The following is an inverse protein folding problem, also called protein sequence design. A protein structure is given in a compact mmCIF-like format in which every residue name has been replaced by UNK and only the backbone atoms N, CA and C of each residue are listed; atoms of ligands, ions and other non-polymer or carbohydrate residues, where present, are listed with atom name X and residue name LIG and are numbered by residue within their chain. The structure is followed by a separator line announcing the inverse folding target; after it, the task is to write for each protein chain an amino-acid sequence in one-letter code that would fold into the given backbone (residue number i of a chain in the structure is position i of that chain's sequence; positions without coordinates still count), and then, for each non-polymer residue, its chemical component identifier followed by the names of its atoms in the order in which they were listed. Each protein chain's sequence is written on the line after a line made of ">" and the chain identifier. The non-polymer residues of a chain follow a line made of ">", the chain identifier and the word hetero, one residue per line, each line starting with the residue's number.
data_IF_742439311465
#
_entry.id   IF_742439311465
#
_cell.length_a   1.000
_cell.length_b   1.000
_cell.length_c   1.000
_cell.angle_alpha   90.00
_cell.angle_beta   90.00
_cell.angle_gamma   90.00
#
_symmetry.space_group_name_H-M   'P 1'
#
loop_
_entity.id
_entity.type
_entity.pdbx_description
1 polymer ?
#
# COMPACT_ATOMS: atom_id res chain seq x y z
N UNK A 1 -17.25 0.77 13.59
CA UNK A 1 -16.45 1.58 12.83
C UNK A 1 -16.88 1.66 11.19
N UNK A 2 -16.63 2.83 11.13
CA UNK A 2 -17.07 3.59 9.37
C UNK A 2 -15.54 3.22 8.10
N UNK A 3 -15.65 2.08 8.27
CA UNK A 3 -14.24 1.55 7.46
C UNK A 3 -14.17 1.84 5.90
N UNK A 4 -15.24 1.26 5.49
CA UNK A 4 -15.51 1.49 3.79
C UNK A 4 -15.69 3.31 3.72
N UNK A 5 -16.42 4.50 4.37
CA UNK A 5 -16.10 5.70 4.27
C UNK A 5 -14.43 6.20 4.13
N UNK A 6 -13.81 5.47 5.63
CA UNK A 6 -12.34 5.97 5.60
C UNK A 6 -11.56 5.36 4.35
N UNK A 7 -11.79 4.28 3.87
CA UNK A 7 -11.33 3.88 2.90
C UNK A 7 -11.32 4.24 1.54
N UNK A 8 -12.91 4.86 1.06
CA UNK A 8 -13.05 5.38 0.16
C UNK A 8 -12.58 7.18 0.13
N UNK A 9 -12.64 7.84 1.18
CA UNK A 9 -11.94 9.31 0.98
C UNK A 9 -10.35 8.86 1.03
N UNK A 10 -9.87 7.96 1.55
CA UNK A 10 -8.34 8.07 1.55
C UNK A 10 -7.91 7.52 0.00
N UNK A 11 -8.64 6.37 -0.37
CA UNK A 11 -8.05 6.34 -1.82
C UNK A 11 -8.75 7.89 -2.82
N UNK A 12 -9.49 8.41 -2.41
CA UNK A 12 -9.94 9.69 -3.16
C UNK A 12 -8.53 10.76 -3.07
N UNK A 13 -7.77 10.88 -2.05
CA UNK A 13 -7.43 11.64 -1.70
C UNK A 13 -5.77 11.45 -2.20
N UNK A 14 -5.47 10.54 -2.04
CA UNK A 14 -3.73 9.92 -2.50
C UNK A 14 -4.11 9.11 -3.67
N UNK A 15 -4.95 8.32 -4.15
CA UNK A 15 -4.60 7.33 -5.30
C UNK A 15 -6.04 7.57 -6.37
N UNK A 16 -6.23 9.13 -6.87
CA UNK A 16 -7.59 9.01 -7.67
C UNK A 16 -7.42 8.19 -9.14
N UNK A 17 -6.35 7.40 -9.68
CA UNK A 17 -6.19 6.41 -10.79
C UNK A 17 -6.62 5.35 -10.26
N UNK A 18 -5.95 4.56 -8.79
CA UNK A 18 -6.41 2.75 -8.83
C UNK A 18 -7.89 2.76 -7.92
N UNK A 19 -8.63 3.97 -8.33
CA UNK A 19 -10.16 4.45 -7.05
C UNK A 19 -10.72 2.47 -7.90
N UNK A 20 -10.76 2.18 -9.04
CA UNK A 20 -11.62 1.21 -9.37
C UNK A 20 -11.06 0.36 -9.16
N UNK A 21 -9.42 0.07 -8.75
CA UNK A 21 -8.57 -1.39 -8.89
C UNK A 21 -9.16 -1.79 -7.21
N UNK A 22 -9.75 -1.05 -6.20
CA UNK A 22 -9.38 -1.31 -4.46
C UNK A 22 -10.63 -1.94 -4.59
N UNK A 23 -10.54 -2.50 -3.76
CA UNK A 23 -12.12 -3.81 -2.83
C UNK A 23 -13.23 -2.69 -3.13
N UNK A 24 -14.17 -3.46 -3.69
CA UNK A 24 -15.77 -2.78 -3.84
C UNK A 24 -16.14 -3.18 -2.60
N UNK A 25 -16.15 -2.54 -1.09
CA UNK A 25 -16.41 -3.08 -0.32
C UNK A 25 -18.09 -2.68 -0.15
N UNK A 26 -18.32 -1.45 -0.77
CA UNK A 26 -19.97 -1.12 -0.82
C UNK A 26 -20.72 -1.97 -1.35
N UNK A 27 -20.64 -2.87 -2.27
CA UNK A 27 -21.51 -4.01 -3.33
C UNK A 27 -21.15 -5.15 -2.46
N UNK A 28 -19.90 -5.65 -2.04
CA UNK A 28 -20.05 -6.94 -1.26
C UNK A 28 -20.83 -6.74 0.04
N UNK A 29 -20.88 -5.51 0.57
CA UNK A 29 -21.76 -5.48 2.33
C UNK A 29 -23.32 -5.73 0.83
N UNK A 30 -23.70 -5.35 0.48
CA UNK A 30 -24.84 -5.33 -0.40
C UNK A 30 -25.17 -6.85 -0.34
N UNK A 31 -24.55 -7.32 -1.21
CA UNK A 31 -24.64 -8.93 -1.15
C UNK A 31 -24.50 -9.48 0.04
N UNK A 32 -23.82 -9.57 1.19
CA UNK A 32 -24.23 -10.07 2.76
C UNK A 32 -25.05 -9.71 3.37
N UNK A 33 -25.82 -8.39 2.92
CA UNK A 33 -27.17 -8.07 2.87
C UNK A 33 -28.17 -9.11 2.88
N UNK A 34 -27.93 -9.70 1.97
CA UNK A 34 -29.09 -10.38 1.02
C UNK A 34 -28.73 -11.74 1.01
N UNK A 35 -28.04 -12.04 1.93
CA UNK A 35 -27.81 -13.54 1.97
C UNK A 35 -28.11 -13.66 4.03
N UNK A 36 -28.12 -12.58 4.58
CA UNK A 36 -28.75 -12.50 5.68
C UNK A 36 -30.88 -13.01 5.56
N UNK A 37 -31.37 -11.75 4.84
CA UNK A 37 -32.88 -12.00 4.58
C UNK A 37 -32.85 -13.19 4.51
N UNK A 38 -32.24 -14.17 3.59
CA UNK A 38 -32.42 -15.50 3.45
C UNK A 38 -32.55 -16.62 4.64
N UNK A 39 -31.02 -16.24 5.15
CA UNK A 39 -30.92 -17.00 6.72
C UNK A 39 -31.48 -17.11 7.97
N UNK A 40 -32.71 -16.15 7.87
CA UNK A 40 -33.37 -15.33 9.17
C UNK A 40 -34.74 -16.95 9.71
N UNK A 41 -34.80 -17.72 7.99
CA UNK A 41 -35.49 -18.61 8.00
C UNK A 41 -35.07 -20.05 8.19
N UNK A 42 -33.13 -19.86 9.05
CA UNK A 42 -32.70 -21.23 8.81
C UNK A 42 -32.58 -21.43 10.63
N UNK A 43 -33.06 -22.40 10.96
CA UNK A 43 -33.17 -22.91 12.60
C UNK A 43 -31.04 -23.42 13.09
N UNK A 44 -30.79 -22.52 13.92
CA UNK A 44 -29.39 -22.99 14.19
C UNK A 44 -28.63 -24.44 14.41
N UNK A 45 -28.01 -24.73 13.08
CA UNK A 45 -27.15 -26.35 13.09
C UNK A 45 -26.13 -25.66 13.42
N UNK A 46 -25.50 -26.79 13.94
CA UNK A 46 -24.19 -26.15 14.71
C UNK A 46 -22.60 -26.94 13.30
N UNK A 47 -21.50 -26.76 13.85
CA UNK A 47 -20.24 -27.28 13.20
C UNK A 47 -20.80 -27.95 12.37
N UNK A 48 -19.75 -27.90 10.99
CA UNK A 48 -19.45 -28.67 10.08
C UNK A 48 -17.89 -28.53 9.85
N UNK A 49 -17.00 -29.29 10.42
CA UNK A 49 -15.88 -29.64 9.95
C UNK A 49 -15.99 -31.24 9.02
N UNK A 50 -16.30 -30.72 7.72
CA UNK A 50 -15.92 -31.90 6.88
C UNK A 50 -15.52 -31.18 5.93
N UNK A 51 -14.84 -31.69 5.23
CA UNK A 51 -14.31 -31.35 3.80
C UNK A 51 -14.71 -31.47 2.02
N UNK A 52 -16.06 -31.54 2.24
CA UNK A 52 -16.86 -31.24 0.89
C UNK A 52 -17.85 -30.25 0.58
N UNK A 53 -17.49 -29.19 0.60
CA UNK A 53 -17.88 -27.79 0.93
C UNK A 53 -18.83 -27.42 -0.07
N UNK A 54 -19.48 -28.29 -1.15
CA UNK A 54 -20.40 -27.62 -2.75
C UNK A 54 -22.00 -27.75 -2.62
N UNK A 55 -22.58 -28.38 -1.37
CA UNK A 55 -23.92 -29.34 -2.02
C UNK A 55 -24.77 -28.54 -0.94
N UNK A 56 -24.75 -27.32 -0.23
CA UNK A 56 -25.71 -26.60 0.87
C UNK A 56 -25.48 -25.38 0.93
N UNK A 57 -24.70 -24.54 -0.11
CA UNK A 57 -24.93 -23.10 0.18
C UNK A 57 -25.86 -22.48 -0.65
N UNK A 58 -26.24 -21.72 -0.18
CA UNK A 58 -27.54 -20.89 -0.99
C UNK A 58 -26.95 -20.12 -1.93
N UNK A 59 -27.98 -19.84 -3.00
CA UNK A 59 -27.18 -18.86 -4.29
C UNK A 59 -27.03 -17.61 -3.88
N UNK A 60 -27.21 -16.84 -2.59
CA UNK A 60 -26.89 -15.56 -2.76
C UNK A 60 -25.58 -16.02 -1.92
N UNK A 61 -25.03 -16.94 -1.18
CA UNK A 61 -23.74 -17.60 -0.55
C UNK A 61 -22.50 -17.35 -1.68
N UNK A 62 -23.10 -18.50 -3.21
CA UNK A 62 -22.31 -18.76 -4.09
C UNK A 62 -22.10 -17.41 -4.76
N UNK A 63 -22.98 -16.83 -4.64
CA UNK A 63 -22.66 -15.31 -5.51
C UNK A 63 -21.63 -14.38 -4.74
N UNK A 64 -21.85 -14.53 -3.55
CA UNK A 64 -21.18 -13.51 -2.87
C UNK A 64 -19.47 -14.31 -2.69
N UNK A 65 -19.19 -15.60 -2.82
CA UNK A 65 -17.79 -15.98 -2.81
C UNK A 65 -17.54 -15.80 -4.44
N UNK A 66 -17.83 -15.67 -5.32
CA UNK A 66 -17.49 -15.26 -6.74
C UNK A 66 -17.50 -13.95 -6.91
N UNK A 67 -17.75 -13.33 -6.36
CA UNK A 67 -17.53 -11.92 -6.26
C UNK A 67 -16.43 -11.31 -5.35
N UNK A 68 -15.73 -12.02 -4.43
CA UNK A 68 -14.90 -12.27 -4.03
C UNK A 68 -13.90 -12.56 -4.25
N UNK A 69 -14.31 -13.60 -5.16
CA UNK A 69 -13.00 -14.26 -6.34
C UNK A 69 -12.40 -13.59 -7.47
N UNK A 70 -13.97 -12.56 -8.04
CA UNK A 70 -13.48 -11.58 -9.22
C UNK A 70 -12.48 -10.63 -8.29
N UNK A 71 -12.71 -10.41 -7.16
CA UNK A 71 -12.13 -8.95 -6.64
C UNK A 71 -10.84 -9.50 -6.39
N UNK A 72 -10.51 -10.83 -5.81
CA UNK A 72 -8.89 -11.10 -5.27
C UNK A 72 -8.42 -11.41 -7.09
N UNK A 73 -9.31 -11.43 -7.87
CA UNK A 73 -8.52 -11.75 -9.08
C UNK A 73 -8.09 -10.16 -9.93
N UNK A 74 -9.21 -9.11 -9.80
CA UNK A 74 -8.85 -8.26 -10.14
C UNK A 74 -7.42 -7.95 -9.39
N UNK A 75 -7.45 -7.70 -8.09
CA UNK A 75 -6.20 -7.34 -7.14
C UNK A 75 -4.83 -8.08 -7.48
N UNK A 76 -4.99 -9.26 -8.21
CA UNK A 76 -3.57 -10.19 -8.79
C UNK A 76 -3.42 -8.96 -9.93
N UNK A 77 -4.45 -9.49 -11.14
CA UNK A 77 -4.05 -9.06 -12.14
C UNK A 77 -3.24 -7.55 -12.27
N UNK A 78 -4.22 -6.11 -11.60
CA UNK A 78 -3.42 -5.36 -11.01
C UNK A 78 -2.20 -5.35 -10.99
N UNK A 79 -1.62 -5.47 -9.35
CA UNK A 79 -0.72 -5.84 -8.65
C UNK A 79 0.62 -6.38 -9.78
N UNK A 80 0.55 -7.89 -10.81
CA UNK A 80 1.51 -8.31 -10.97
C UNK A 80 2.07 -7.38 -12.17
N UNK A 81 0.41 -6.76 -13.15
CA UNK A 81 0.57 -5.53 -13.91
C UNK A 81 1.66 -4.22 -13.62
N UNK A 82 1.43 -3.50 -12.28
CA UNK A 82 2.40 -2.76 -11.73
C UNK A 82 3.59 -3.19 -11.53
N UNK A 83 4.14 -4.53 -11.09
CA UNK A 83 5.33 -4.76 -10.63
C UNK A 83 6.20 -5.27 -11.96
N UNK A 84 5.33 -5.56 -12.86
CA UNK A 84 5.92 -5.55 -14.36
C UNK A 84 6.33 -4.13 -14.93
N UNK A 85 5.58 -3.41 -15.02
CA UNK A 85 5.67 -2.04 -15.21
C UNK A 85 7.23 -1.26 -14.87
N UNK A 86 7.10 -1.67 -12.97
CA UNK A 86 8.24 -1.02 -12.66
C UNK A 86 9.20 -2.10 -12.53
N UNK A 87 9.12 -3.13 -12.89
CA UNK A 87 10.50 -3.89 -13.73
C UNK A 87 11.54 -3.12 -14.49
N UNK A 88 10.31 -2.65 -15.73
CA UNK A 88 10.77 -2.42 -16.96
C UNK A 88 11.34 -1.11 -16.10
N UNK A 89 10.67 0.10 -15.96
CA UNK A 89 11.04 1.47 -15.32
C UNK A 89 12.21 1.52 -14.71
N UNK A 90 12.61 0.53 -14.15
CA UNK A 90 13.78 0.89 -12.78
C UNK A 90 15.17 0.29 -13.79
N UNK A 91 15.04 -0.52 -14.52
CA UNK A 91 15.78 -0.97 -15.76
C UNK A 91 16.41 0.41 -16.52
N UNK A 92 15.34 0.99 -16.92
CA UNK A 92 15.49 1.87 -17.72
C UNK A 92 16.08 3.42 -17.09
N UNK A 93 15.67 3.67 -15.99
CA UNK A 93 16.20 4.56 -15.39
C UNK A 93 17.48 4.33 -14.93
N UNK A 94 18.21 3.17 -14.18
CA UNK A 94 19.55 2.54 -14.28
C UNK A 94 19.98 3.13 -15.47
N UNK A 95 19.61 2.54 -16.69
CA UNK A 95 20.18 2.66 -18.00
C UNK A 95 20.77 4.03 -18.28
N UNK A 96 19.14 5.44 -18.25
CA UNK A 96 19.49 6.85 -18.01
C UNK A 96 20.98 7.13 -17.11
N UNK A 97 20.56 7.02 -15.72
CA UNK A 97 21.39 7.64 -15.00
C UNK A 97 23.10 7.26 -15.71
N UNK A 98 23.37 6.34 -15.93
CA UNK A 98 24.71 5.82 -16.34
C UNK A 98 24.95 6.39 -17.76
N UNK A 99 24.37 7.21 -18.28
CA UNK A 99 24.49 7.81 -19.72
C UNK A 99 24.47 9.29 -18.96
N UNK A 100 23.55 9.93 -17.85
CA UNK A 100 23.69 10.54 -17.47
C UNK A 100 24.90 11.47 -16.45
N UNK A 101 25.87 10.76 -16.33
CA UNK A 101 27.19 11.24 -15.09
C UNK A 101 28.13 12.28 -15.36
N UNK A 102 27.82 12.64 -16.69
CA UNK A 102 28.54 13.78 -17.05
C UNK A 102 27.94 15.47 -16.96
N UNK A 103 26.53 15.86 -16.31
CA UNK A 103 25.75 16.68 -16.10
C UNK A 103 25.32 16.65 -14.84
N UNK A 104 25.74 17.69 -14.05
CA UNK A 104 24.66 18.08 -12.93
C UNK A 104 23.10 18.22 -12.85
N UNK A 105 23.14 18.87 -14.00
CA UNK A 105 21.62 19.31 -14.17
C UNK A 105 20.46 17.99 -14.70
N UNK A 106 21.38 17.15 -15.08
CA UNK A 106 20.80 15.73 -15.81
C UNK A 106 20.95 14.66 -14.41
N UNK A 107 21.49 14.35 -13.63
CA UNK A 107 21.89 14.21 -12.37
C UNK A 107 20.57 14.64 -11.49
N UNK A 108 20.35 15.48 -11.18
CA UNK A 108 18.89 16.46 -10.16
C UNK A 108 17.80 16.06 -10.84
N UNK A 109 17.66 15.97 -12.49
CA UNK A 109 16.30 15.63 -13.05
C UNK A 109 16.03 14.14 -12.14
N UNK A 110 17.05 13.22 -12.75
CA UNK A 110 16.82 11.58 -12.64
C UNK A 110 16.67 11.16 -11.12
N UNK A 111 17.41 12.14 -9.91
CA UNK A 111 17.21 12.14 -8.67
C UNK A 111 15.71 12.06 -8.40
N UNK A 112 14.70 13.06 -9.11
CA UNK A 112 13.80 13.39 -9.13
C UNK A 112 12.65 11.73 -8.99
N UNK A 113 13.61 11.64 -10.69
CA UNK A 113 12.44 10.60 -11.55
C UNK A 113 12.68 9.59 -10.25
N UNK A 114 13.98 8.68 -9.54
CA UNK A 114 14.35 7.73 -8.94
C UNK A 114 13.03 7.86 -7.26
N UNK A 115 13.21 9.72 -6.88
CA UNK A 115 12.30 9.54 -5.97
C UNK A 115 10.94 9.57 -5.75
N UNK A 116 10.37 9.95 -7.23
CA UNK A 116 8.99 9.91 -7.23
C UNK A 116 8.93 8.15 -7.48
N UNK A 117 9.25 7.55 -8.44
CA UNK A 117 9.12 5.72 -8.54
C UNK A 117 9.41 5.20 -7.38
N UNK A 118 10.07 5.30 -6.35
CA UNK A 118 10.47 4.99 -4.87
C UNK A 118 8.66 5.49 -4.37
N UNK A 119 8.21 6.53 -4.30
CA UNK A 119 7.42 6.59 -3.91
C UNK A 119 5.74 5.83 -4.63
N UNK A 120 5.71 5.93 -5.79
CA UNK A 120 4.57 4.88 -6.68
C UNK A 120 4.93 3.39 -6.49
N UNK A 121 6.41 2.72 -5.74
CA UNK A 121 6.38 1.34 -5.44
C UNK A 121 5.77 1.05 -4.02
N UNK A 122 5.74 2.41 -2.85
CA UNK A 122 5.58 2.58 -1.88
C UNK A 122 3.55 2.28 -1.96
N UNK A 123 3.35 3.14 -2.65
CA UNK A 123 1.33 3.45 -3.08
C UNK A 123 0.78 2.08 -3.12
N UNK A 124 1.98 1.13 -3.93
CA UNK A 124 1.69 0.03 -4.33
C UNK A 124 1.72 -1.32 -3.00
N UNK A 125 2.64 -0.95 -2.20
CA UNK A 125 2.69 -1.64 -0.88
C UNK A 125 1.58 -1.48 -0.21
N UNK A 126 1.13 -0.30 0.00
CA UNK A 126 0.04 0.09 0.65
C UNK A 126 -1.46 0.08 -0.41
N UNK A 127 -1.57 -0.21 -1.53
CA UNK A 127 -2.72 -0.68 -2.34
C UNK A 127 -2.52 -2.09 -1.53
N UNK A 128 -1.85 -3.26 -1.12
CA UNK A 128 -1.77 -4.69 -1.05
C UNK A 128 -2.31 -4.53 0.13
N UNK A 129 -1.80 -3.71 1.21
CA UNK A 129 -1.83 -3.67 2.70
C UNK A 129 -3.39 -3.36 2.76
N UNK A 130 -4.17 -2.12 1.67
CA UNK A 130 -5.33 -1.85 2.20
C UNK A 130 -6.60 -3.08 1.92
N UNK A 131 -6.00 -3.87 0.73
CA UNK A 131 -7.24 -4.35 0.19
C UNK A 131 -7.26 -5.61 0.87
N UNK A 132 -6.41 -6.23 1.65
CA UNK A 132 -6.05 -7.15 2.46
C UNK A 132 -6.61 -6.77 4.01
N UNK A 133 -6.70 -5.72 4.09
CA UNK A 133 -7.40 -5.81 5.47
C UNK A 133 -8.85 -5.39 4.99
N UNK A 134 -9.30 -4.84 3.79
CA UNK A 134 -10.44 -5.12 3.28
C UNK A 134 -11.42 -6.02 3.43
N UNK A 135 -10.68 -7.26 2.43
CA UNK A 135 -10.84 -9.01 2.53
C UNK A 135 -11.10 -9.16 4.12
N UNK A 136 -10.15 -9.33 5.28
CA UNK A 136 -10.06 -9.37 6.51
C UNK A 136 -11.39 -9.23 7.18
N UNK A 137 -11.68 -7.34 6.76
CA UNK A 137 -12.82 -7.02 7.42
C UNK A 137 -14.37 -7.79 6.95
N UNK A 138 -14.78 -7.70 5.47
CA UNK A 138 -15.89 -8.19 5.38
C UNK A 138 -15.68 -9.74 5.47
N UNK A 139 -14.64 -10.25 5.25
CA UNK A 139 -14.65 -12.13 5.79
C UNK A 139 -15.09 -11.86 7.30
N UNK A 140 -14.48 -11.32 8.56
CA UNK A 140 -14.73 -11.41 9.56
C UNK A 140 -16.56 -10.63 9.83
N UNK A 141 -17.37 -10.08 8.48
CA UNK A 141 -18.59 -9.80 8.65
C UNK A 141 -19.21 -10.42 8.16
N UNK A 142 -18.45 -11.49 7.25
CA UNK A 142 -19.82 -12.86 6.61
C UNK A 142 -19.84 -14.12 8.06
N UNK A 143 -18.71 -13.97 8.36
CA UNK A 143 -18.82 -15.72 9.62
C UNK A 143 -19.74 -14.74 10.77
N UNK A 144 -19.67 -13.23 10.60
CA UNK A 144 -19.97 -13.08 12.15
C UNK A 144 -22.20 -13.07 11.47
N UNK A 145 -22.34 -12.97 10.38
CA UNK A 145 -23.40 -13.02 10.27
C UNK A 145 -24.01 -14.59 9.81
N UNK A 146 -23.48 -14.75 8.83
CA UNK A 146 -24.12 -16.58 8.64
C UNK A 146 -23.69 -17.89 10.08
N UNK A 147 -22.39 -17.47 10.57
CA UNK A 147 -21.87 -18.33 11.98
C UNK A 147 -21.28 -19.18 10.82
N UNK A 148 -20.70 -19.31 10.09
CA UNK A 148 -19.84 -19.76 9.81
C UNK A 148 -18.59 -19.33 9.76
N UNK A 149 -17.37 -20.19 9.50
CA UNK A 149 -15.94 -20.43 9.68
C UNK A 149 -15.30 -19.88 8.46
N UNK A 150 -15.29 -19.29 7.35
CA UNK A 150 -14.77 -18.80 5.83
C UNK A 150 -13.85 -18.03 6.12
N UNK A 151 -13.65 -17.24 6.53
CA UNK A 151 -12.46 -16.27 7.11
C UNK A 151 -10.87 -16.83 7.39
N UNK A 152 -10.93 -18.18 8.28
CA UNK A 152 -9.62 -18.21 8.16
C UNK A 152 -9.04 -19.28 7.26
N UNK A 153 -9.95 -20.25 6.16
CA UNK A 153 -9.70 -20.78 4.59
C UNK A 153 -9.67 -20.03 3.79
N UNK A 154 -10.23 -18.92 4.01
CA UNK A 154 -9.93 -17.62 2.82
C UNK A 154 -9.00 -17.05 3.21
N UNK A 155 -8.44 -16.83 4.36
CA UNK A 155 -7.38 -15.69 4.34
C UNK A 155 -6.21 -16.50 4.37
N UNK A 156 -5.64 -18.25 4.91
CA UNK A 156 -4.76 -18.76 4.21
C UNK A 156 -4.65 -18.95 2.68
N UNK A 157 -5.69 -18.71 2.02
CA UNK A 157 -5.63 -19.07 0.61
C UNK A 157 -5.02 -17.33 -0.10
N UNK A 158 -5.18 -16.26 0.61
CA UNK A 158 -4.66 -14.70 0.04
C UNK A 158 -4.03 -14.61 0.50
N UNK A 159 -3.03 -14.95 1.59
CA UNK A 159 -1.64 -15.14 1.80
C UNK A 159 -0.84 -15.21 1.07
N UNK A 160 -1.30 -16.30 -0.08
CA UNK A 160 -0.50 -16.86 -1.24
C UNK A 160 -0.25 -16.36 -2.71
N UNK A 161 -1.32 -14.99 -2.28
CA UNK A 161 -1.80 -14.69 -3.55
C UNK A 161 -0.56 -13.74 -4.22
N UNK A 162 -0.48 -13.20 -5.36
CA UNK A 162 0.70 -12.49 -6.05
C UNK A 162 0.56 -10.87 -5.40
N UNK A 163 -0.68 -10.30 -5.28
CA UNK A 163 -1.33 -9.20 -4.72
C UNK A 163 -0.60 -8.71 -3.09
N UNK A 164 -0.63 -10.04 -2.55
CA UNK A 164 -0.09 -9.90 -1.17
C UNK A 164 1.42 -10.25 -0.78
N UNK A 165 2.09 -11.22 -1.53
CA UNK A 165 3.48 -11.49 -1.79
C UNK A 165 4.25 -10.02 -2.41
N UNK A 166 4.48 -9.53 -1.23
CA UNK A 166 5.39 -8.39 -1.67
C UNK A 166 6.93 -8.73 -2.17
N UNK A 167 7.60 -9.48 -2.30
CA UNK A 167 8.81 -9.74 -1.58
C UNK A 167 9.73 -9.15 -2.85
N UNK A 168 8.76 -9.10 -3.95
CA UNK A 168 9.55 -8.53 -5.06
C UNK A 168 9.51 -7.35 -5.53
N UNK A 169 8.42 -6.25 -5.02
CA UNK A 169 8.55 -5.25 -5.11
C UNK A 169 9.41 -4.85 -3.89
N UNK A 170 9.62 -5.06 -2.72
CA UNK A 170 10.34 -5.16 -1.75
C UNK A 170 11.79 -4.77 -2.33
N UNK A 171 12.41 -5.77 -2.95
CA UNK A 171 13.50 -6.18 -3.84
C UNK A 171 13.81 -4.87 -4.76
N UNK A 172 12.56 -4.64 -5.73
CA UNK A 172 12.67 -3.16 -6.36
C UNK A 172 13.07 -1.71 -5.74
N UNK A 173 11.87 -1.51 -4.43
CA UNK A 173 12.37 -0.49 -3.59
C UNK A 173 13.84 -0.50 -2.88
N UNK A 174 14.52 -1.81 -1.78
CA UNK A 174 15.33 -1.72 -1.88
C UNK A 174 16.94 -1.11 -3.54
N UNK A 175 16.78 -1.50 -4.10
CA UNK A 175 17.33 -1.02 -5.25
C UNK A 175 17.18 0.31 -5.87
N UNK A 176 15.98 0.61 -5.89
CA UNK A 176 16.05 2.38 -5.67
C UNK A 176 16.84 2.85 -4.68
N UNK A 177 16.68 2.57 -3.66
CA UNK A 177 16.99 2.69 -2.17
C UNK A 177 18.92 2.81 -2.43
N UNK A 178 19.29 1.64 -2.84
CA UNK A 178 20.86 1.84 -3.20
C UNK A 178 21.44 2.36 -4.24
N UNK A 179 20.33 2.42 -5.31
CA UNK A 179 20.44 3.84 -6.62
C UNK A 179 20.85 5.19 -5.87
N UNK A 180 19.96 5.53 -5.11
CA UNK A 180 19.70 6.80 -4.41
C UNK A 180 21.05 7.54 -3.71
N UNK A 181 21.08 6.30 -2.92
CA UNK A 181 22.37 6.42 -2.02
C UNK A 181 23.76 6.63 -2.83
N UNK A 182 23.68 5.08 -4.08
CA UNK A 182 25.66 5.47 -5.05
C UNK A 182 25.37 6.36 -5.62
N UNK A 183 24.53 7.06 -6.38
CA UNK A 183 24.78 8.73 -7.02
C UNK A 183 24.40 9.58 -6.62
N UNK A 184 23.62 9.56 -5.32
CA UNK A 184 23.48 10.98 -4.33
C UNK A 184 23.84 11.05 -3.26
N UNK A 185 24.83 10.48 -2.79
CA UNK A 185 25.03 10.43 -0.97
C UNK A 185 24.64 11.41 -0.41
N UNK A 186 23.88 11.60 0.81
CA UNK A 186 23.64 12.61 1.31
C UNK A 186 25.33 13.20 1.98
N UNK A 187 25.57 14.47 1.30
CA UNK A 187 26.58 15.53 1.92
C UNK A 187 26.44 15.59 3.34
N UNK A 188 26.89 14.59 3.72
CA UNK A 188 27.68 14.82 5.04
C UNK A 188 28.07 15.53 5.19
N UNK A 189 27.30 17.12 5.77
CA UNK A 189 28.34 18.03 6.25
C UNK A 189 29.52 17.89 6.88
N UNK A 190 30.53 18.28 6.14
CA UNK A 190 31.94 18.36 6.57
C UNK A 190 32.11 19.90 7.47
N UNK A 191 32.20 19.30 8.57
CA UNK A 191 32.11 20.76 9.82
C UNK A 191 33.65 21.14 9.14
N UNK A 192 33.60 21.84 8.66
CA UNK A 192 34.76 23.18 8.30
C UNK A 192 34.43 24.74 8.62
N UNK A 193 34.60 25.13 9.27
CA UNK A 193 34.04 26.52 9.60
C UNK A 193 34.67 27.43 8.89
N UNK A 194 34.69 28.07 7.74
CA UNK A 194 35.03 29.95 6.78
C UNK A 194 34.10 30.12 5.97
N UNK A 195 33.13 31.02 6.59
CA UNK A 195 32.91 31.98 6.49
C UNK A 195 32.17 32.49 5.04
N UNK A 196 31.15 32.44 4.58
CA UNK A 196 30.44 33.59 3.47
C UNK A 196 29.77 33.22 2.72
N UNK A 197 28.73 31.74 3.11
CA UNK A 197 28.02 31.16 1.80
C UNK A 197 26.38 30.93 2.61
N UNK A 198 26.16 31.78 3.80
CA UNK A 198 25.16 31.66 4.12
C UNK A 198 23.72 31.59 3.61
N UNK A 199 23.69 32.79 2.61
CA UNK A 199 22.28 32.95 1.27
C UNK A 199 22.63 31.98 0.60
N UNK A 200 23.81 31.21 -0.15
CA UNK A 200 23.80 30.36 -1.36
C UNK A 200 23.19 29.06 -0.30
N UNK A 201 23.50 28.78 0.80
CA UNK A 201 23.34 27.47 1.49
C UNK A 201 22.05 27.08 1.66
N UNK A 202 20.89 28.33 2.10
CA UNK A 202 19.36 28.57 1.78
C UNK A 202 18.64 28.28 1.15
N UNK A 203 19.31 28.70 0.01
CA UNK A 203 18.47 28.47 -1.24
C UNK A 203 19.09 26.67 -1.91
N UNK A 204 20.21 26.56 -1.90
CA UNK A 204 20.41 25.41 -1.92
C UNK A 204 19.32 24.46 -1.24
N UNK A 205 19.19 24.42 0.31
CA UNK A 205 18.38 23.66 0.88
C UNK A 205 16.93 24.07 0.56
N UNK A 206 16.53 25.30 0.37
CA UNK A 206 15.25 25.72 0.15
C UNK A 206 14.70 24.96 -1.60
N UNK A 207 15.72 25.09 -2.78
CA UNK A 207 15.90 24.03 -3.66
C UNK A 207 15.76 22.58 -3.46
N UNK A 208 16.12 21.98 -2.52
CA UNK A 208 16.42 20.85 -2.55
C UNK A 208 15.01 20.13 -1.50
N UNK A 209 14.34 21.21 -0.60
CA UNK A 209 13.14 21.11 0.16
C UNK A 209 11.96 21.29 -1.05
N UNK A 210 12.53 21.94 -1.85
CA UNK A 210 10.97 22.16 -3.38
C UNK A 210 11.06 20.87 -3.97
N UNK A 211 11.83 20.24 -4.04
CA UNK A 211 12.47 19.21 -5.21
C UNK A 211 12.00 17.60 -4.64
N UNK A 212 12.24 18.15 -2.99
CA UNK A 212 11.38 16.66 -2.40
C UNK A 212 10.52 16.76 -2.67
N UNK A 213 9.50 18.17 -2.52
CA UNK A 213 8.00 18.35 -2.87
C UNK A 213 7.17 17.55 -3.82
N UNK A 214 7.68 16.38 -3.88
CA UNK A 214 6.83 15.26 -5.52
C UNK A 214 5.40 15.29 -4.89
N UNK A 215 4.17 15.11 -5.80
CA UNK A 215 3.26 14.81 -5.46
C UNK A 215 2.88 13.13 -4.96
N UNK A 216 3.73 12.52 -5.75
CA UNK A 216 4.07 11.13 -4.82
C UNK A 216 4.78 10.77 -3.50
N UNK A 217 5.39 11.75 -3.35
CA UNK A 217 6.05 11.92 -1.98
C UNK A 217 4.66 12.03 -1.05
N UNK A 218 4.07 13.23 -0.86
CA UNK A 218 3.10 13.85 -0.43
C UNK A 218 2.09 12.78 -0.27
N UNK A 219 1.77 12.16 -1.18
CA UNK A 219 0.62 11.32 -1.43
C UNK A 219 0.87 10.42 -0.99
N UNK A 220 2.62 9.31 -0.54
CA UNK A 220 2.98 8.21 -0.07
C UNK A 220 2.76 8.46 1.53
N UNK A 221 3.63 9.89 2.10
CA UNK A 221 3.62 10.09 3.13
C UNK A 221 1.88 9.90 3.54
N UNK A 222 0.89 10.92 3.07
CA UNK A 222 -0.45 10.52 3.91
C UNK A 222 -0.36 9.30 3.55
N UNK A 223 -0.51 8.34 2.55
CA UNK A 223 -0.89 6.87 2.72
C UNK A 223 -0.45 6.29 3.87
N UNK A 224 1.17 6.40 4.06
CA UNK A 224 1.43 6.04 5.24
C UNK A 224 0.92 6.32 7.06
N UNK A 225 0.92 7.67 6.53
CA UNK A 225 -0.15 7.94 8.26
C UNK A 225 -1.49 7.56 8.32
N UNK A 226 -1.92 7.03 7.02
CA UNK A 226 -3.25 6.46 7.33
C UNK A 226 -3.19 4.51 7.44
N UNK A 227 -2.17 4.50 7.07
CA UNK A 227 -1.67 2.86 7.49
C UNK A 227 -1.56 2.67 8.76
N UNK A 228 -0.74 3.61 9.47
CA UNK A 228 -0.57 3.46 10.87
C UNK A 228 -1.40 4.00 11.62
N UNK A 229 -3.37 4.77 11.24
CA UNK A 229 -4.11 4.94 12.24
C UNK A 229 -5.00 3.63 11.96
N UNK A 230 -5.23 3.31 11.05
CA UNK A 230 -5.66 1.98 10.39
C UNK A 230 -5.22 0.70 11.96
N UNK A 231 -3.87 0.92 12.18
CA UNK A 231 -3.51 -0.40 12.53
C UNK A 231 -3.72 0.17 14.17
N UNK A 232 -2.98 1.54 14.38
CA UNK A 232 -3.32 1.62 15.54
C UNK A 232 -4.95 1.60 16.35
N UNK A 233 -5.81 1.41 15.54
CA UNK A 233 -7.42 1.43 15.55
C UNK A 233 -7.79 0.04 15.70
N UNK A 234 -6.71 -0.90 15.42
CA UNK A 234 -6.94 -2.34 16.15
C UNK A 234 -6.53 -3.30 16.68
N UNK A 235 -7.63 -3.22 18.42
CA UNK A 235 -6.98 -4.08 19.55
C UNK A 235 -6.26 -5.36 19.47
N UNK A 236 -6.27 -5.66 18.30
CA UNK A 236 -5.55 -7.38 18.57
C UNK A 236 -4.33 -7.22 17.44
N UNK A 237 -3.21 -7.69 17.89
CA UNK A 237 -1.85 -8.22 17.00
C UNK A 237 -2.48 -9.13 16.72
N UNK A 238 -1.94 -10.03 16.06
CA UNK A 238 -2.22 -11.25 15.10
C UNK A 238 -1.64 -11.86 13.93
N UNK A 239 -1.43 -12.92 13.87
CA UNK A 239 -0.37 -13.21 12.72
C UNK A 239 -1.55 -13.25 11.41
N UNK A 240 -2.54 -12.69 11.65
CA UNK A 240 -3.75 -12.22 10.27
C UNK A 240 -4.08 -11.04 10.69
N UNK A 241 -3.38 -10.48 11.24
CA UNK A 241 -3.27 -9.05 10.83
C UNK A 241 -2.29 -8.63 9.70
N UNK A 242 -2.28 -7.10 9.31
CA UNK A 242 -1.56 -6.61 8.56
C UNK A 242 -0.34 -6.99 8.53
N UNK A 243 0.47 -7.92 7.54
CA UNK A 243 1.67 -8.04 7.31
C UNK A 243 2.56 -6.43 7.72
N UNK A 244 3.50 -6.81 9.00
CA UNK A 244 4.59 -6.33 9.73
C UNK A 244 4.66 -4.62 8.08
N UNK A 245 4.73 -3.98 8.37
CA UNK A 245 5.25 -3.12 7.16
C UNK A 245 6.47 -2.52 7.72
N UNK A 246 7.86 -3.67 7.25
CA UNK A 246 8.99 -3.63 6.96
C UNK A 246 9.54 -2.20 7.15
N UNK A 247 9.28 -1.44 7.86
CA UNK A 247 9.31 0.08 7.68
C UNK A 247 10.93 0.50 8.42
N UNK A 248 11.84 -0.67 8.74
CA UNK A 248 12.91 -0.31 9.44
C UNK A 248 14.07 0.24 8.99
N UNK A 249 13.74 -0.26 7.31
CA UNK A 249 14.68 1.06 6.77
C UNK A 249 14.24 2.50 6.32
N UNK A 250 12.81 2.79 6.28
CA UNK A 250 12.41 4.06 5.96
C UNK A 250 12.26 5.10 7.45
N UNK A 251 12.05 4.34 8.86
CA UNK A 251 12.23 5.48 9.04
C UNK A 251 13.54 6.30 9.67
N UNK A 252 14.89 5.37 9.16
CA UNK A 252 16.21 6.26 9.47
C UNK A 252 16.44 7.38 8.42
N UNK A 253 15.81 6.76 6.64
CA UNK A 253 16.34 7.55 6.25
C UNK A 253 14.90 8.94 5.95
N UNK A 254 14.16 9.11 6.38
CA UNK A 254 13.00 10.02 6.35
C UNK A 254 12.94 10.65 7.57
N UNK A 255 13.28 10.10 8.99
CA UNK A 255 14.02 10.86 10.07
C UNK A 255 14.42 12.11 9.52
N UNK A 256 15.60 11.92 8.38
CA UNK A 256 17.04 12.65 8.11
C UNK A 256 16.21 13.89 7.72
N UNK A 257 14.28 13.90 7.27
CA UNK A 257 14.07 15.44 6.43
C UNK A 257 13.33 15.91 7.67
N UNK A 258 13.75 17.03 7.64
CA UNK A 258 12.84 18.07 8.56
C UNK A 258 12.02 18.43 8.45
N UNK A 259 10.96 18.09 9.04
CA UNK A 259 9.22 17.91 8.58
C UNK A 259 8.81 18.96 9.64
N UNK A 260 9.01 20.50 9.10
CA UNK A 260 8.48 21.61 9.62
C UNK A 260 7.25 21.46 10.22
N UNK A 261 6.21 20.98 11.08
CA UNK A 261 4.89 20.71 11.17
C UNK A 261 4.74 22.21 11.14
N UNK A 262 4.08 22.82 10.28
CA UNK A 262 3.17 24.08 10.13
C UNK A 262 1.95 23.80 11.01
N UNK A 263 2.29 24.38 12.41
CA UNK A 263 1.24 24.65 13.36
C UNK A 263 0.65 25.82 12.72
N UNK A 264 -0.96 25.57 12.36
CA UNK A 264 -1.78 26.64 11.74
C UNK A 264 -2.07 27.11 13.24
N UNK A 265 -2.04 28.53 13.45
CA UNK A 265 -2.85 29.31 14.29
C UNK A 265 -4.12 29.61 13.61
#
# INVERSE_FOLDING_TARGET
>A
MKFGKSLSNQIEQTLPEWRDKFLSYKDLKKRLKLITSTTQDRPTKRLRVDAECSLGMSKEEISFIQLLENELEKFNNFFVEKEEEYIIRLKELRDRIVKAKDSKEKMMRMRKEIVDFHGEMVLLENYSALNYTGLVKILKKYDKRTGDLMRLPYIQKVLQQPFYTTDLLYKLIKESEAILDRFFPATHEAEDPTDATESENIQAELSEHKFMESLHMKSTIAALRVLQEIRSKSSTVSVFSLPPLQLNGLDETWKKIPLLEQEAK
#
